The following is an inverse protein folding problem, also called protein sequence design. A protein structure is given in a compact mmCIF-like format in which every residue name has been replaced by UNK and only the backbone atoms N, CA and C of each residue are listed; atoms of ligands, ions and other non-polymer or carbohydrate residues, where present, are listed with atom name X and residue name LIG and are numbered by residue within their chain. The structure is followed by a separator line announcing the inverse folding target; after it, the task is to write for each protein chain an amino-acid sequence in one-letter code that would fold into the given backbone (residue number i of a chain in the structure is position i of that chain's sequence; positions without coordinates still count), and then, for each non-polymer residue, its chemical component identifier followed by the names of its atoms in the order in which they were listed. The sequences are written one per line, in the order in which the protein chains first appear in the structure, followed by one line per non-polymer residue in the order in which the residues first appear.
data_IF_828010444613
#
_entry.id   IF_828010444613
#
_cell.length_a   1.000
_cell.length_b   1.000
_cell.length_c   1.000
_cell.angle_alpha   90.00
_cell.angle_beta   90.00
_cell.angle_gamma   90.00
#
_symmetry.space_group_name_H-M   'P 1'
#
loop_
_entity.id
_entity.type
_entity.pdbx_description
1 polymer ?
#
# COMPACT_ATOMS: atom_id res chain seq x y z
N UNK A 1 11.33 -32.91 -30.04
CA UNK A 1 10.48 -32.94 -29.25
C UNK A 1 11.37 -33.16 -28.01
N UNK A 2 12.27 -32.25 -27.40
CA UNK A 2 12.59 -33.19 -25.86
C UNK A 2 13.90 -32.70 -25.26
N UNK A 3 14.33 -31.22 -25.67
CA UNK A 3 15.74 -30.67 -25.17
C UNK A 3 15.42 -29.58 -24.43
N UNK A 4 14.87 -28.67 -25.24
CA UNK A 4 14.07 -27.20 -24.68
C UNK A 4 13.21 -27.27 -23.50
N UNK A 5 12.32 -28.11 -22.95
CA UNK A 5 11.72 -28.26 -21.95
C UNK A 5 12.43 -28.55 -20.41
N UNK A 6 13.39 -29.19 -20.78
CA UNK A 6 14.44 -29.42 -19.69
C UNK A 6 15.23 -28.25 -19.11
N UNK A 7 15.94 -27.44 -20.03
CA UNK A 7 16.36 -26.13 -19.54
C UNK A 7 15.91 -25.18 -18.88
N UNK A 8 14.34 -25.26 -18.88
CA UNK A 8 13.33 -24.34 -18.72
C UNK A 8 12.19 -24.63 -17.23
N UNK A 9 12.54 -25.90 -17.49
CA UNK A 9 12.34 -26.38 -15.69
C UNK A 9 13.04 -26.30 -14.95
N UNK A 10 14.12 -26.29 -15.32
CA UNK A 10 15.38 -25.82 -14.32
C UNK A 10 15.69 -24.57 -13.64
N UNK A 11 15.32 -23.85 -14.80
CA UNK A 11 15.60 -22.29 -14.51
C UNK A 11 14.11 -21.68 -13.55
N UNK A 12 13.31 -21.98 -13.78
CA UNK A 12 11.90 -21.91 -13.41
C UNK A 12 12.03 -22.30 -11.48
N UNK A 13 12.38 -23.66 -11.49
CA UNK A 13 13.18 -24.64 -10.23
C UNK A 13 14.44 -23.37 -9.48
N UNK A 14 15.22 -22.69 -10.23
CA UNK A 14 16.10 -22.01 -9.47
C UNK A 14 15.63 -20.89 -9.13
N UNK A 15 14.85 -20.18 -9.74
CA UNK A 15 14.08 -18.91 -9.55
C UNK A 15 12.81 -18.97 -8.48
N UNK A 16 11.93 -20.04 -8.35
CA UNK A 16 11.21 -20.29 -7.26
C UNK A 16 11.44 -20.78 -5.85
N UNK A 17 13.10 -21.62 -5.88
CA UNK A 17 13.61 -21.79 -3.84
C UNK A 17 14.39 -20.35 -3.83
N UNK A 18 14.73 -19.72 -4.88
CA UNK A 18 15.67 -18.34 -4.32
C UNK A 18 14.45 -17.40 -3.57
N UNK A 19 13.31 -17.68 -4.26
CA UNK A 19 12.18 -16.57 -3.99
C UNK A 19 11.52 -17.23 -2.44
N UNK A 20 11.43 -18.07 -2.15
CA UNK A 20 10.89 -18.94 -0.93
C UNK A 20 11.80 -18.53 -0.01
N UNK A 21 13.36 -18.80 -0.49
CA UNK A 21 14.45 -17.98 0.42
C UNK A 21 14.64 -16.79 1.57
N UNK A 22 14.14 -15.92 0.15
CA UNK A 22 14.03 -14.85 0.79
C UNK A 22 12.71 -14.13 1.28
N UNK A 23 11.39 -15.02 1.38
CA UNK A 23 9.85 -14.89 2.00
C UNK A 23 10.95 -15.39 3.33
N UNK A 24 11.28 -16.71 3.78
CA UNK A 24 11.71 -17.50 4.97
C UNK A 24 12.60 -16.46 5.55
N UNK A 25 13.96 -16.07 5.02
CA UNK A 25 14.54 -14.67 5.59
C UNK A 25 14.11 -13.88 5.93
N UNK A 26 12.68 -12.97 5.29
CA UNK A 26 12.00 -12.14 5.42
C UNK A 26 11.17 -12.34 7.12
N UNK A 27 10.63 -13.45 6.75
CA UNK A 27 9.53 -13.90 7.69
C UNK A 27 10.91 -13.96 9.15
N UNK A 28 12.25 -15.05 8.88
CA UNK A 28 12.93 -14.95 10.13
C UNK A 28 13.00 -13.42 10.67
N UNK A 29 13.85 -12.70 10.11
CA UNK A 29 14.10 -11.49 10.17
C UNK A 29 13.06 -10.64 10.99
N UNK A 30 12.02 -10.73 10.60
CA UNK A 30 10.21 -10.10 11.39
C UNK A 30 10.20 -10.84 12.44
N UNK A 31 10.05 -12.12 12.55
CA UNK A 31 9.81 -12.54 13.53
C UNK A 31 10.87 -12.50 14.84
N UNK A 32 12.24 -12.50 14.53
CA UNK A 32 13.59 -12.13 15.10
C UNK A 32 12.80 -10.67 15.90
N UNK A 33 12.72 -9.58 15.03
CA UNK A 33 13.08 -8.14 15.17
C UNK A 33 11.47 -8.09 16.46
N UNK A 34 10.10 -9.36 15.67
CA UNK A 34 9.08 -9.27 17.01
C UNK A 34 9.63 -9.27 18.35
N UNK A 35 9.98 -10.66 18.16
CA UNK A 35 10.43 -11.66 19.19
C UNK A 35 11.48 -10.66 20.10
N UNK A 36 12.42 -9.93 19.99
CA UNK A 36 13.28 -9.00 20.38
C UNK A 36 12.08 -7.79 20.55
N UNK A 37 11.44 -7.44 20.02
CA UNK A 37 10.57 -6.09 20.59
C UNK A 37 10.08 -6.50 21.68
N UNK A 38 9.44 -7.94 22.33
CA UNK A 38 8.25 -8.48 23.06
C UNK A 38 9.29 -8.52 24.33
N UNK A 39 10.84 -8.54 24.18
CA UNK A 39 11.70 -8.99 24.97
C UNK A 39 11.96 -8.60 25.65
N UNK A 40 12.02 -7.01 25.03
CA UNK A 40 12.84 -5.74 25.33
C UNK A 40 11.74 -4.87 25.67
N UNK A 41 10.12 -5.02 25.62
CA UNK A 41 9.18 -3.96 26.61
C UNK A 41 8.39 -4.46 27.61
N UNK A 42 7.86 -4.34 28.30
CA UNK A 42 6.77 -4.35 29.34
C UNK A 42 5.39 -3.44 28.23
N UNK A 43 4.81 -5.05 28.02
CA UNK A 43 3.34 -4.73 27.45
C UNK A 43 3.04 -4.06 28.93
N UNK A 44 2.86 -4.17 29.65
CA UNK A 44 1.92 -3.51 30.52
C UNK A 44 2.26 -2.25 31.25
N UNK A 45 3.34 -1.58 31.02
CA UNK A 45 3.60 -0.39 30.86
C UNK A 45 3.34 0.37 29.56
N UNK A 46 3.61 -0.11 28.49
CA UNK A 46 3.27 0.24 26.86
C UNK A 46 1.90 0.49 26.90
N UNK A 47 1.07 -0.33 27.65
CA UNK A 47 -0.50 0.08 27.72
C UNK A 47 -0.74 0.96 28.69
N UNK A 48 -0.69 1.27 29.52
CA UNK A 48 -0.45 2.35 30.82
C UNK A 48 -0.47 3.09 29.91
N UNK A 49 0.66 3.28 28.94
CA UNK A 49 1.06 4.43 28.96
C UNK A 49 0.34 5.48 27.69
N UNK A 50 -0.49 4.42 26.55
CA UNK A 50 -1.61 4.53 25.39
C UNK A 50 -2.37 5.18 26.53
N UNK A 51 -2.81 4.38 27.08
CA UNK A 51 -4.27 4.88 28.22
C UNK A 51 -3.82 6.36 28.93
N UNK A 52 -3.09 6.85 29.05
CA UNK A 52 -2.37 8.38 29.14
C UNK A 52 -2.14 9.15 28.34
N UNK A 53 -2.35 8.04 27.30
CA UNK A 53 -2.36 9.30 26.11
C UNK A 53 -3.16 10.62 26.01
N UNK A 54 -2.61 12.27 26.03
CA UNK A 54 -3.71 13.22 26.10
C UNK A 54 -4.68 13.32 25.13
N UNK A 55 -5.76 13.27 25.30
CA UNK A 55 -7.15 13.26 24.13
C UNK A 55 -6.62 14.67 23.51
N UNK A 56 -6.44 15.66 23.91
CA UNK A 56 -6.16 16.81 23.09
C UNK A 56 -5.51 16.60 22.15
N UNK A 57 -3.69 16.09 22.23
CA UNK A 57 -3.26 15.77 21.42
C UNK A 57 -3.23 14.77 19.99
N UNK A 58 -4.27 13.37 21.11
CA UNK A 58 -4.87 12.82 19.95
C UNK A 58 -5.42 13.42 18.67
N UNK A 59 -6.33 14.21 19.51
CA UNK A 59 -7.63 14.51 18.68
C UNK A 59 -6.89 15.83 17.57
N UNK A 60 -5.62 16.53 17.77
CA UNK A 60 -5.31 17.44 17.51
C UNK A 60 -4.09 16.64 15.89
N UNK A 61 -3.89 15.30 16.38
CA UNK A 61 -3.13 15.05 15.53
C UNK A 61 -3.96 14.10 14.24
N UNK A 62 -5.49 13.38 14.80
CA UNK A 62 -6.28 13.06 14.12
C UNK A 62 -7.09 14.15 13.44
N UNK A 63 -6.82 15.31 13.79
CA UNK A 63 -7.50 16.25 13.43
C UNK A 63 -6.28 16.68 11.70
N UNK A 64 -5.15 16.53 12.06
CA UNK A 64 -3.95 16.78 11.49
C UNK A 64 -3.84 15.75 9.85
N UNK A 65 -4.22 14.29 10.17
CA UNK A 65 -4.62 13.27 8.88
C UNK A 65 -5.98 13.91 8.91
N UNK A 66 -7.15 14.21 8.78
CA UNK A 66 -8.19 14.31 8.33
C UNK A 66 -7.51 15.57 7.09
N UNK A 67 -7.18 16.89 8.05
CA UNK A 67 -6.71 17.55 7.01
C UNK A 67 -5.91 17.37 5.51
N UNK A 68 -5.14 16.28 5.88
CA UNK A 68 -4.10 15.76 5.16
C UNK A 68 -5.06 15.29 4.12
N UNK A 69 -6.29 14.32 4.40
CA UNK A 69 -6.87 13.80 3.09
C UNK A 69 -7.35 14.35 2.60
N UNK A 70 -7.98 15.47 3.12
CA UNK A 70 -8.60 16.89 2.54
C UNK A 70 -7.56 17.29 1.48
N UNK A 71 -6.63 17.94 1.69
CA UNK A 71 -5.98 17.97 1.00
C UNK A 71 -5.05 16.66 -0.38
N UNK A 72 -5.04 15.70 -0.28
CA UNK A 72 -4.82 14.56 -0.93
C UNK A 72 -6.30 14.59 -2.16
N UNK A 73 -7.01 14.85 -1.67
CA UNK A 73 -8.62 14.57 -2.36
C UNK A 73 -8.44 15.84 -3.49
N UNK A 74 -7.91 17.35 -2.75
CA UNK A 74 -8.26 18.42 -3.76
C UNK A 74 -7.34 18.64 -4.73
N UNK A 75 -6.09 17.86 -4.41
CA UNK A 75 -4.93 17.60 -5.23
C UNK A 75 -5.15 16.80 -6.42
N UNK A 76 -5.78 15.59 -5.81
CA UNK A 76 -6.50 14.68 -7.12
C UNK A 76 -7.15 15.06 -7.91
N UNK A 77 -7.96 15.88 -7.58
CA UNK A 77 -9.24 16.31 -8.53
C UNK A 77 -8.76 17.57 -9.36
N UNK A 78 -7.37 18.25 -8.98
CA UNK A 78 -6.74 18.78 -9.76
C UNK A 78 -6.06 18.36 -11.06
N UNK A 79 -5.73 16.91 -10.80
CA UNK A 79 -5.13 16.06 -11.78
C UNK A 79 -6.27 15.30 -12.66
N UNK A 80 -7.09 15.10 -12.01
CA UNK A 80 -8.21 14.33 -12.73
C UNK A 80 -8.70 15.54 -14.04
N UNK A 81 -9.04 16.48 -13.22
CA UNK A 81 -9.36 18.02 -14.07
C UNK A 81 -8.45 17.94 -15.07
N UNK A 82 -7.18 18.25 -15.12
CA UNK A 82 -6.24 18.01 -16.32
C UNK A 82 -6.60 16.97 -17.01
N UNK A 83 -7.14 15.90 -16.82
CA UNK A 83 -7.43 14.68 -17.67
C UNK A 83 -8.81 14.46 -18.37
N UNK A 84 -9.33 15.61 -17.98
CA UNK A 84 -10.91 15.76 -18.19
C UNK A 84 -11.93 15.17 -17.85
N UNK A 85 -11.54 14.83 -16.12
CA UNK A 85 -12.54 13.97 -15.79
C UNK A 85 -12.86 14.76 -14.34
N UNK A 86 -13.89 14.98 -14.22
CA UNK A 86 -14.74 16.12 -13.10
C UNK A 86 -15.21 15.33 -12.08
N UNK A 87 -14.69 14.76 -11.32
CA UNK A 87 -15.69 14.13 -10.05
C UNK A 87 -16.14 14.93 -9.30
N UNK A 88 -17.24 14.72 -8.62
CA UNK A 88 -17.59 15.62 -7.41
C UNK A 88 -16.35 15.47 -5.89
N UNK A 89 -16.29 16.18 -4.97
CA UNK A 89 -15.33 16.17 -4.33
C UNK A 89 -15.65 14.97 -3.50
N UNK A 90 -16.45 14.56 -2.87
CA UNK A 90 -17.22 13.61 -2.41
C UNK A 90 -16.95 12.30 -2.86
N UNK A 91 -17.09 12.10 -4.19
CA UNK A 91 -17.11 11.36 -4.57
C UNK A 91 -15.49 10.93 -4.66
N UNK A 92 -14.25 11.96 -5.20
CA UNK A 92 -13.19 11.67 -4.77
C UNK A 92 -12.47 11.38 -3.34
N UNK A 93 -13.37 11.90 -2.88
CA UNK A 93 -12.99 11.73 -1.22
C UNK A 93 -13.51 10.17 -0.91
N UNK A 94 -14.52 10.16 -1.19
CA UNK A 94 -14.57 8.40 -0.76
C UNK A 94 -13.52 7.65 -1.52
N UNK A 95 -13.16 7.69 -2.74
CA UNK A 95 -11.85 6.91 -3.58
C UNK A 95 -10.41 6.96 -2.82
N UNK A 96 -9.96 8.26 -2.45
CA UNK A 96 -8.73 8.42 -1.10
C UNK A 96 -8.94 7.49 -0.18
N UNK A 97 -10.35 7.36 0.45
CA UNK A 97 -10.18 7.00 1.81
C UNK A 97 -10.44 5.07 1.43
N UNK A 98 -10.72 4.50 0.10
CA UNK A 98 -10.84 3.41 -0.10
C UNK A 98 -9.67 2.84 -0.73
N UNK A 99 -8.52 3.75 -1.32
CA UNK A 99 -7.18 3.74 -1.33
C UNK A 99 -6.47 3.72 -0.20
N UNK A 100 -6.67 4.45 1.08
CA UNK A 100 -6.15 4.69 2.15
C UNK A 100 -6.27 3.22 2.84
N UNK A 101 -7.63 2.92 2.91
CA UNK A 101 -8.36 1.17 3.44
C UNK A 101 -7.50 0.43 2.82
N UNK A 102 -7.18 0.46 1.57
CA UNK A 102 -6.00 -0.76 1.07
C UNK A 102 -4.60 -0.68 0.96
N UNK A 103 -4.45 0.43 1.40
CA UNK A 103 -2.74 0.48 1.78
C UNK A 103 -2.73 -0.10 3.09
N UNK A 104 -3.28 0.10 4.29
CA UNK A 104 -3.04 -0.36 5.08
C UNK A 104 -3.65 -2.02 5.10
N UNK A 105 -4.70 -2.04 4.73
CA UNK A 105 -5.07 -3.74 4.57
C UNK A 105 -4.14 -4.79 3.76
N UNK A 106 -3.17 -3.94 2.36
CA UNK A 106 -2.43 -4.88 2.09
C UNK A 106 -1.16 -4.41 2.00
N UNK A 107 -0.23 -5.58 2.35
CA UNK A 107 1.49 -5.31 2.88
C UNK A 107 2.21 -5.00 2.17
N UNK A 108 1.52 -4.21 0.33
CA UNK A 108 2.06 -3.57 -0.73
C UNK A 108 0.98 -2.33 -1.54
N UNK A 109 1.77 -1.20 -1.01
CA UNK A 109 1.36 -0.12 -1.19
C UNK A 109 0.46 -0.05 -2.82
N UNK A 110 0.45 -1.07 -3.72
CA UNK A 110 -0.43 -1.54 -4.74
C UNK A 110 -2.02 -1.09 -4.54
N UNK A 111 -2.90 -0.94 -3.18
CA UNK A 111 -3.65 0.00 -3.21
C UNK A 111 -4.02 0.98 -3.70
N UNK A 112 -3.23 2.06 -3.50
CA UNK A 112 -3.01 3.37 -4.01
C UNK A 112 -3.36 3.32 -5.54
N UNK A 113 -2.46 2.74 -6.41
CA UNK A 113 -1.86 2.07 -7.57
C UNK A 113 -3.43 1.64 -8.21
N UNK A 114 -3.80 0.25 -7.48
CA UNK A 114 -5.20 -0.41 -7.88
C UNK A 114 -6.10 0.55 -8.71
N UNK A 115 -5.97 1.48 -7.57
CA UNK A 115 -7.56 2.76 -7.62
C UNK A 115 -7.11 3.54 -9.13
N UNK A 116 -5.83 3.63 -9.67
CA UNK A 116 -5.54 4.65 -10.54
C UNK A 116 -5.33 3.34 -11.96
N UNK A 117 -4.89 2.56 -12.23
CA UNK A 117 -5.17 1.53 -12.85
C UNK A 117 -6.52 1.74 -13.46
N UNK A 118 -7.33 0.70 -12.10
CA UNK A 118 -8.80 0.50 -12.42
C UNK A 118 -9.57 1.39 -12.95
N UNK A 119 -9.31 3.15 -12.89
CA UNK A 119 -10.37 4.10 -13.58
C UNK A 119 -9.56 4.38 -14.90
N UNK A 120 -8.20 4.29 -14.82
CA UNK A 120 -7.53 4.13 -16.67
C UNK A 120 -8.34 2.74 -17.20
N UNK A 121 -8.51 1.55 -16.58
CA UNK A 121 -9.03 0.56 -17.64
C UNK A 121 -10.76 0.69 -17.85
N UNK A 122 -11.21 1.57 -16.74
CA UNK A 122 -12.67 1.70 -17.14
C UNK A 122 -13.00 2.67 -18.05
N UNK A 123 -11.74 3.83 -18.56
CA UNK A 123 -11.67 4.79 -20.15
C UNK A 123 -11.52 4.33 -20.93
N UNK A 124 -11.44 2.51 -21.21
CA UNK A 124 -10.61 1.86 -22.36
C UNK A 124 -9.26 1.81 -22.67
N UNK A 125 -8.67 2.75 -22.14
CA UNK A 125 -7.19 2.53 -21.84
C UNK A 125 -6.05 1.08 -21.85
N UNK A 126 -5.45 0.82 -22.63
CA UNK A 126 -4.69 -0.34 -22.05
C UNK A 126 -4.30 -0.39 -21.19
N UNK A 127 -4.33 -1.98 -20.27
CA UNK A 127 -3.19 -1.52 -18.86
C UNK A 127 -2.10 -1.49 -18.98
N UNK A 128 -1.11 -1.83 -19.73
CA UNK A 128 0.39 -1.03 -20.07
C UNK A 128 0.41 0.32 -19.81
N UNK A 129 -0.08 1.38 -20.56
CA UNK A 129 -0.49 2.84 -20.48
C UNK A 129 -0.47 3.44 -19.06
N UNK A 130 -1.65 2.29 -18.41
CA UNK A 130 -1.71 2.62 -16.72
C UNK A 130 -0.96 2.21 -15.90
N UNK A 131 0.06 1.34 -16.08
CA UNK A 131 0.88 0.70 -15.20
C UNK A 131 1.97 1.79 -15.16
N UNK A 132 2.08 2.25 -16.50
CA UNK A 132 3.56 3.51 -16.84
C UNK A 132 3.11 4.57 -16.09
N UNK A 133 1.73 4.77 -16.09
CA UNK A 133 1.57 6.84 -15.03
C UNK A 133 1.96 6.29 -13.57
N UNK A 134 1.66 5.35 -13.07
CA UNK A 134 1.65 4.80 -11.81
C UNK A 134 3.68 4.64 -11.42
N UNK A 135 4.31 4.65 -12.51
CA UNK A 135 5.52 4.42 -12.06
C UNK A 135 6.24 5.33 -12.37
N UNK A 136 5.87 6.52 -13.06
CA UNK A 136 6.30 7.98 -13.51
C UNK A 136 5.92 9.07 -12.05
N UNK A 137 4.71 8.68 -11.29
CA UNK A 137 4.74 9.24 -9.96
C UNK A 137 5.62 8.91 -8.58
#
# INVERSE_FOLDING_TARGET
MTSGDSAARADAKGGRTKRWLLVLAKCGVSAGLLWALFASYDLADTLARIAAIDPGLFAVAFAGELVNVLLVTGRWLMVLGALGLTPGFAAALALVFIGLFFNQALPSNIGGDAMRVWRLFRTGSSLGRAVGSVMLD
#
